data_IF_421519033979
#
_entry.id   IF_421519033979
#
_cell.length_a   1.000
_cell.length_b   1.000
_cell.length_c   1.000
_cell.angle_alpha   90.00
_cell.angle_beta   90.00
_cell.angle_gamma   90.00
#
_symmetry.space_group_name_H-M   'P 1'
#
loop_
_entity.id
_entity.type
_entity.pdbx_description
1 polymer ?
#
# COMPACT_ATOMS: atom_id res chain seq x y z
N UNK A 1 -25.61 -8.39 15.17
CA UNK A 1 -24.40 -7.98 14.60
C UNK A 1 -23.16 -8.47 15.31
N UNK A 2 -22.25 -9.92 14.86
CA UNK A 2 -21.59 -10.81 15.87
C UNK A 2 -20.28 -9.66 16.65
N UNK A 3 -20.15 -9.84 17.83
CA UNK A 3 -19.34 -8.72 18.18
C UNK A 3 -17.66 -9.02 18.00
N UNK A 4 -17.58 -10.53 17.27
CA UNK A 4 -16.36 -10.64 16.50
C UNK A 4 -16.09 -9.98 15.38
N UNK A 5 -17.08 -9.10 14.63
CA UNK A 5 -16.83 -8.56 13.32
C UNK A 5 -17.14 -7.30 13.68
N UNK A 6 -17.39 -6.52 14.79
CA UNK A 6 -17.14 -5.44 15.75
C UNK A 6 -15.81 -5.30 15.72
N UNK A 7 -15.22 -5.84 16.26
CA UNK A 7 -13.83 -6.32 16.77
C UNK A 7 -13.09 -6.06 16.08
N UNK A 8 -13.24 -7.10 14.78
CA UNK A 8 -12.18 -7.20 13.58
C UNK A 8 -12.66 -5.35 12.80
N UNK A 9 -13.52 -5.32 12.51
CA UNK A 9 -13.76 -3.72 11.89
C UNK A 9 -12.98 -2.69 12.82
N UNK A 10 -12.94 -2.80 14.35
CA UNK A 10 -12.59 -1.66 14.77
C UNK A 10 -11.15 -1.84 14.99
N UNK A 11 -10.10 -2.71 15.30
CA UNK A 11 -8.71 -2.81 14.99
C UNK A 11 -7.94 -3.12 13.33
N UNK A 12 -8.99 -3.71 12.22
CA UNK A 12 -8.49 -3.29 11.11
C UNK A 12 -8.83 -1.53 10.61
N UNK A 13 -9.11 -0.73 10.87
CA UNK A 13 -9.74 0.35 10.65
C UNK A 13 -8.51 0.68 9.74
N UNK A 14 -7.35 0.75 9.72
CA UNK A 14 -6.39 1.15 9.36
C UNK A 14 -6.05 0.96 8.04
N UNK A 15 -6.19 -0.63 7.69
CA UNK A 15 -6.14 -1.25 6.50
C UNK A 15 -7.09 -1.00 5.73
N UNK A 16 -8.58 -0.81 6.27
CA UNK A 16 -9.53 -0.27 5.42
C UNK A 16 -9.37 1.18 4.75
N UNK A 17 -8.99 1.69 5.82
CA UNK A 17 -8.74 3.29 5.65
C UNK A 17 -7.40 3.27 4.37
N UNK A 18 -6.55 2.47 4.41
CA UNK A 18 -5.55 2.52 3.60
C UNK A 18 -5.94 1.82 1.56
N UNK A 19 -6.71 0.78 1.93
CA UNK A 19 -7.73 0.25 0.54
C UNK A 19 -8.30 1.15 0.00
N UNK A 20 -9.15 1.81 0.89
CA UNK A 20 -9.70 2.19 0.87
C UNK A 20 -9.55 4.10 0.03
N UNK A 21 -8.87 4.88 0.32
CA UNK A 21 -7.91 5.93 0.32
C UNK A 21 -7.12 5.25 -1.52
N UNK A 22 -6.77 4.24 -1.30
CA UNK A 22 -6.51 3.63 -3.16
C UNK A 22 -7.37 3.11 -3.72
N UNK A 23 -8.69 3.19 -3.58
CA UNK A 23 -9.99 3.17 -4.21
C UNK A 23 -10.10 4.69 -4.58
N UNK A 24 -10.06 5.78 -3.75
CA UNK A 24 -10.40 7.11 -3.67
C UNK A 24 -9.66 7.71 -4.93
N UNK A 25 -8.27 7.20 -4.74
CA UNK A 25 -7.42 7.78 -5.84
C UNK A 25 -7.56 7.68 -7.13
N UNK A 26 -7.52 5.76 -7.59
CA UNK A 26 -8.40 5.41 -8.61
C UNK A 26 -9.32 6.21 -9.14
N UNK A 27 -10.40 6.02 -8.33
CA UNK A 27 -12.02 6.60 -9.08
C UNK A 27 -11.49 8.39 -9.54
N UNK A 28 -10.86 8.70 -8.38
CA UNK A 28 -10.81 10.34 -8.80
C UNK A 28 -9.66 10.60 -9.96
N UNK A 29 -8.89 9.97 -9.99
CA UNK A 29 -7.68 10.05 -10.92
C UNK A 29 -7.86 9.47 -12.06
N UNK A 30 -8.74 8.53 -12.07
CA UNK A 30 -9.75 8.21 -13.15
C UNK A 30 -10.75 9.32 -14.41
N UNK A 31 -11.05 9.90 -13.25
CA UNK A 31 -11.99 11.24 -13.42
C UNK A 31 -11.19 12.37 -13.68
N UNK A 32 -10.24 12.67 -13.52
CA UNK A 32 -9.75 13.77 -13.56
C UNK A 32 -8.49 13.56 -14.41
N UNK A 33 -7.42 12.51 -14.40
CA UNK A 33 -6.62 12.67 -15.33
C UNK A 33 -6.21 11.01 -15.53
N UNK A 34 -7.01 10.80 -16.26
CA UNK A 34 -7.11 9.11 -16.51
C UNK A 34 -5.97 8.49 -17.40
N UNK A 35 -5.26 9.10 -18.27
CA UNK A 35 -3.86 8.42 -18.93
C UNK A 35 -2.64 8.07 -17.71
N UNK A 36 -2.57 9.24 -17.13
CA UNK A 36 -1.47 9.08 -15.57
C UNK A 36 -1.91 7.95 -14.84
N UNK A 37 -3.48 7.93 -14.77
CA UNK A 37 -3.96 7.18 -13.30
C UNK A 37 -3.62 5.34 -13.77
N UNK A 38 -4.32 5.12 -14.56
CA UNK A 38 -4.08 3.79 -15.85
C UNK A 38 -2.39 3.37 -16.47
N UNK A 39 -1.56 4.73 -16.20
CA UNK A 39 -0.12 4.19 -16.13
C UNK A 39 0.24 3.60 -14.66
N UNK A 40 0.04 4.34 -13.86
CA UNK A 40 0.42 4.05 -12.82
C UNK A 40 -0.25 2.55 -12.12
N UNK A 41 -1.24 2.49 -12.38
CA UNK A 41 -2.31 1.52 -12.11
C UNK A 41 -1.12 -0.12 -13.05
N UNK A 42 -1.37 -0.08 -14.76
CA UNK A 42 -0.23 -1.01 -15.10
C UNK A 42 1.51 -0.81 -14.27
N UNK A 43 1.89 -0.09 -14.09
CA UNK A 43 2.89 -0.29 -13.45
C UNK A 43 2.45 -0.93 -12.37
N UNK A 44 1.65 -0.97 -11.34
CA UNK A 44 1.47 -1.83 -9.99
C UNK A 44 1.46 -3.10 -10.24
N UNK A 45 0.52 -3.56 -11.57
CA UNK A 45 0.12 -4.56 -11.79
C UNK A 45 1.20 -5.34 -12.33
N UNK A 46 2.59 -4.73 -13.42
CA UNK A 46 3.59 -5.50 -13.33
C UNK A 46 4.33 -5.38 -12.28
N UNK A 47 4.28 -4.55 -11.22
CA UNK A 47 5.13 -5.01 -10.17
C UNK A 47 4.43 -5.69 -9.08
N UNK A 48 3.73 -6.36 -9.11
CA UNK A 48 2.76 -7.39 -8.53
C UNK A 48 3.61 -9.01 -8.81
N UNK A 49 3.56 -8.55 -10.38
CA UNK A 49 4.83 -10.19 -10.88
C UNK A 49 6.18 -9.81 -10.33
N UNK A 50 6.75 -8.94 -9.54
CA UNK A 50 8.07 -9.18 -9.53
C UNK A 50 8.10 -9.73 -8.05
N UNK A 51 8.18 -10.60 -7.74
CA UNK A 51 7.78 -12.06 -6.67
C UNK A 51 8.62 -10.89 -5.08
N UNK A 52 9.87 -10.33 -5.40
CA UNK A 52 10.77 -9.86 -4.40
C UNK A 52 9.85 -8.94 -3.71
N UNK A 53 9.10 -7.81 -4.76
CA UNK A 53 8.17 -6.65 -4.08
C UNK A 53 7.69 -7.15 -3.30
N UNK A 54 6.51 -8.06 -3.47
CA UNK A 54 5.74 -8.63 -3.35
C UNK A 54 5.86 -9.33 -1.97
N UNK A 55 6.52 -10.03 -1.82
CA UNK A 55 7.25 -10.76 -1.01
C UNK A 55 7.54 -9.60 0.54
N UNK A 56 8.23 -8.76 0.06
CA UNK A 56 8.99 -7.34 1.40
C UNK A 56 7.72 -6.97 1.42
N UNK A 57 6.56 -6.26 1.25
CA UNK A 57 4.90 -6.21 0.80
C UNK A 57 4.28 -6.86 1.77
N UNK A 58 4.18 -8.02 1.52
CA UNK A 58 3.51 -8.98 2.31
C UNK A 58 4.43 -8.94 4.03
N UNK A 59 5.64 -9.23 3.91
CA UNK A 59 6.13 -9.38 5.15
C UNK A 59 6.02 -8.45 5.99
N UNK A 60 6.60 -6.87 5.40
CA UNK A 60 5.55 -5.46 6.01
C UNK A 60 4.48 -5.82 6.81
N UNK A 61 3.50 -6.39 6.31
CA UNK A 61 2.08 -6.50 6.20
C UNK A 61 2.06 -7.18 7.70
N UNK A 62 2.12 -8.60 7.56
CA UNK A 62 1.93 -9.54 8.36
C UNK A 62 2.95 -9.35 9.25
N UNK A 63 4.58 -9.43 9.72
CA UNK A 63 5.46 -9.66 10.86
C UNK A 63 5.34 -8.55 11.72
N UNK A 64 4.97 -7.32 11.08
CA UNK A 64 5.38 -6.17 11.80
C UNK A 64 3.87 -5.94 13.00
N UNK A 65 3.87 -6.23 13.93
CA UNK A 65 2.88 -6.04 14.92
C UNK A 65 1.97 -4.35 15.23
N UNK A 66 2.81 -3.28 14.71
CA UNK A 66 2.22 -1.72 14.80
C UNK A 66 2.13 -1.70 13.08
N UNK A 67 0.94 -1.92 12.68
CA UNK A 67 0.51 -1.73 11.23
C UNK A 67 0.68 0.02 10.90
N UNK A 68 0.72 0.85 12.03
CA UNK A 68 0.52 2.51 11.82
C UNK A 68 2.48 2.69 11.48
N UNK A 69 3.53 2.17 11.95
CA UNK A 69 4.57 2.17 11.76
C UNK A 69 5.17 1.95 10.37
N UNK A 70 4.63 0.77 9.19
CA UNK A 70 4.30 0.36 8.04
C UNK A 70 3.59 1.56 7.35
N UNK A 71 2.83 1.94 7.72
CA UNK A 71 2.23 3.07 6.86
C UNK A 71 2.76 4.17 6.52
N UNK A 72 3.09 4.52 8.42
CA UNK A 72 4.59 5.96 8.03
C UNK A 72 5.05 6.05 7.30
N UNK A 73 6.31 4.17 7.96
CA UNK A 73 7.47 4.05 7.45
C UNK A 73 7.46 4.22 5.44
N UNK A 74 6.79 3.55 4.76
CA UNK A 74 6.22 3.59 3.45
C UNK A 74 6.09 5.20 3.07
N UNK A 75 5.13 5.64 3.62
CA UNK A 75 5.06 7.35 2.89
C UNK A 75 6.25 7.89 3.62
N UNK A 76 7.09 7.53 4.58
CA UNK A 76 7.97 8.78 4.57
C UNK A 76 9.40 8.29 3.66
N UNK A 77 9.52 6.79 3.20
CA UNK A 77 10.53 6.11 2.35
C UNK A 77 10.26 7.22 1.09
N UNK A 78 8.72 6.99 1.01
CA UNK A 78 8.21 7.28 -0.51
C UNK A 78 9.01 8.90 -0.74
N UNK A 79 8.48 9.68 0.36
CA UNK A 79 8.82 11.40 0.63
C UNK A 79 10.21 11.36 0.54
N UNK A 80 11.41 10.59 0.83
CA UNK A 80 12.43 10.75 1.21
C UNK A 80 12.96 10.59 -0.50
N UNK A 81 12.59 9.46 -1.14
CA UNK A 81 12.95 9.19 -2.12
C UNK A 81 12.67 9.88 -2.87
N UNK A 82 11.20 10.40 -3.29
CA UNK A 82 10.79 11.87 -3.99
C UNK A 82 11.77 13.00 -4.43
N UNK A 83 12.36 12.97 -2.65
CA UNK A 83 13.00 13.96 -3.07
C UNK A 83 14.34 13.83 -3.64
N UNK A 84 15.15 12.62 -3.45
CA UNK A 84 15.86 11.98 -3.88
C UNK A 84 16.05 12.12 -5.43
N UNK A 85 14.69 11.90 -5.81
CA UNK A 85 14.95 11.91 -7.54
C UNK A 85 14.38 13.55 -7.89
N UNK A 86 13.98 14.47 -7.18
CA UNK A 86 14.05 15.72 -7.64
C UNK A 86 15.35 16.77 -7.52
N UNK A 87 15.86 16.16 -6.24
CA UNK A 87 17.29 16.85 -6.30
C UNK A 87 18.81 15.67 -7.24
N UNK A 88 17.99 14.97 -8.08
CA UNK A 88 18.97 14.51 -9.34
C UNK A 88 19.72 13.08 -8.57
N UNK A 89 19.53 12.64 -7.34
CA UNK A 89 20.31 11.43 -6.81
C UNK A 89 19.85 10.16 -7.70
N UNK A 90 18.79 10.46 -8.01
CA UNK A 90 18.70 8.86 -8.95
C UNK A 90 17.93 9.21 -10.21
N UNK A 91 18.56 8.91 -11.22
CA UNK A 91 18.28 9.65 -12.55
C UNK A 91 17.39 8.45 -13.48
N UNK A 92 17.53 7.12 -12.78
CA UNK A 92 16.96 6.11 -13.48
C UNK A 92 15.23 5.74 -12.57
N UNK A 93 14.85 6.51 -11.57
CA UNK A 93 13.88 6.56 -10.70
C UNK A 93 13.01 7.72 -11.25
N UNK A 94 11.46 7.24 -12.23
CA UNK A 94 10.44 8.07 -11.86
C UNK A 94 9.96 8.49 -10.74
N UNK A 95 8.83 9.75 -10.43
CA UNK A 95 8.04 9.62 -9.36
C UNK A 95 6.56 8.68 -9.76
N UNK A 96 6.26 8.34 -10.92
CA UNK A 96 5.36 7.56 -11.08
C UNK A 96 5.18 6.38 -10.87
N UNK A 97 6.78 5.47 -10.88
CA UNK A 97 6.74 4.67 -10.79
C UNK A 97 7.00 4.26 -9.07
N UNK A 98 7.56 5.41 -9.02
CA UNK A 98 8.04 5.46 -7.30
C UNK A 98 6.37 5.47 -6.82
N UNK A 99 5.58 5.61 -7.04
CA UNK A 99 4.31 5.99 -6.33
C UNK A 99 2.89 4.62 -6.76
N UNK A 100 3.60 3.79 -7.80
CA UNK A 100 3.15 2.55 -8.21
C UNK A 100 3.98 1.36 -7.17
N UNK A 101 4.92 1.73 -6.77
CA UNK A 101 5.59 0.98 -5.19
C UNK A 101 5.32 1.32 -4.54
N UNK A 102 4.48 2.84 -3.75
CA UNK A 102 3.88 2.49 -2.36
C UNK A 102 2.30 1.74 -3.06
N UNK A 103 1.65 2.09 -3.95
CA UNK A 103 0.78 1.46 -3.79
C UNK A 103 0.28 0.49 -3.35
N UNK A 104 1.26 -0.60 -4.46
CA UNK A 104 1.21 -1.72 -4.43
C UNK A 104 2.26 -2.49 -2.81
N UNK A 105 2.82 -1.82 -1.77
CA UNK A 105 3.45 -2.08 -0.77
C UNK A 105 2.73 -2.01 0.29
N UNK A 106 1.85 -0.77 0.24
CA UNK A 106 0.58 -0.28 1.12
C UNK A 106 -0.70 -1.30 0.77
N UNK A 107 -1.02 -1.61 -0.44
CA UNK A 107 -1.85 -2.42 -0.82
C UNK A 107 -1.94 -3.84 -0.30
N UNK A 108 -0.73 -4.60 -0.39
CA UNK A 108 -0.18 -6.01 -0.01
C UNK A 108 -0.23 -5.67 1.52
N UNK A 109 0.58 -4.75 1.93
CA UNK A 109 0.97 -4.82 3.47
C UNK A 109 -0.37 -4.36 4.21
N UNK A 110 -1.31 -3.82 3.82
CA UNK A 110 -2.62 -3.86 4.53
C UNK A 110 -3.55 -5.81 4.45
N UNK A 111 -3.49 -5.56 3.12
CA UNK A 111 -4.08 -7.49 2.95
C UNK A 111 -3.19 -7.99 3.70
N UNK A 112 -1.98 -8.26 3.80
CA UNK A 112 -1.31 -9.46 4.67
C UNK A 112 -1.55 -8.79 6.07
N UNK A 113 -2.09 -7.69 6.94
CA UNK A 113 -1.92 -7.11 8.22
C UNK A 113 -3.50 -7.78 8.57
N UNK A 114 -4.91 -7.72 7.53
CA UNK A 114 -6.32 -8.11 7.91
C UNK A 114 -6.11 -9.72 7.77
N UNK A 115 -4.99 -10.63 7.13
CA UNK A 115 -4.81 -11.61 7.36
C UNK A 115 -4.63 -12.45 8.90
N UNK A 116 -3.41 -11.58 9.21
CA UNK A 116 -3.21 -11.35 10.69
C UNK A 116 -4.33 -11.82 11.66
N UNK A 117 -4.70 -10.60 11.44
CA UNK A 117 -5.79 -10.10 12.40
C UNK A 117 -7.13 -11.24 12.61
N UNK A 118 -7.34 -11.94 11.05
CA UNK A 118 -8.58 -12.92 11.12
C UNK A 118 -7.49 -14.02 11.45
N UNK A 119 -6.38 -14.27 11.54
CA UNK A 119 -6.11 -15.58 12.03
C UNK A 119 -5.92 -15.96 13.77
N UNK A 120 -5.68 -14.79 13.73
CA UNK A 120 -6.03 -14.12 15.31
C UNK A 120 -6.92 -14.90 16.17
N UNK A 121 -8.21 -14.76 15.35
CA UNK A 121 -9.33 -15.36 15.63
C UNK A 121 -10.13 -16.50 15.47
N UNK A 122 -9.49 -16.96 14.45
CA UNK A 122 -10.25 -18.25 14.07
C UNK A 122 -8.95 -19.30 15.01
N UNK A 123 -8.83 -19.02 16.88
CA UNK A 123 -8.18 -19.86 17.56
C UNK A 123 -9.20 -19.47 18.53
#
# INVERSE_FOLDING_TARGET
MNDQLLTILKKAKLNFAVLGSILVLAIVGKLTNPEFTNGIFLMADQLVSELILLFVAITLGAFIPNFKLVVLGAIAAFIAAAIAIQAGVFTYLTIDYLFAVLIVVLGFASIANLYRHYREFQL
#
